data_IF_223267584512
#
_entry.id   IF_223267584512
#
_cell.length_a   1.000
_cell.length_b   1.000
_cell.length_c   1.000
_cell.angle_alpha   90.00
_cell.angle_beta   90.00
_cell.angle_gamma   90.00
#
_symmetry.space_group_name_H-M   'P 1'
#
loop_
_entity.id
_entity.type
_entity.pdbx_description
1 polymer ?
#
# COMPACT_ATOMS: atom_id res chain seq x y z
N UNK A 1 25.34 3.89 3.92
CA UNK A 1 24.53 2.90 4.83
C UNK A 1 24.57 3.95 6.03
N UNK A 2 23.78 4.64 6.47
CA UNK A 2 23.72 5.62 8.01
C UNK A 2 23.68 5.00 9.16
N UNK A 3 24.08 5.09 9.82
CA UNK A 3 24.16 4.41 11.27
C UNK A 3 23.37 5.76 12.36
N UNK A 4 22.46 4.98 12.99
CA UNK A 4 21.19 5.48 13.82
C UNK A 4 21.42 4.54 15.05
N UNK A 5 21.25 5.63 16.16
CA UNK A 5 20.90 4.79 17.43
C UNK A 5 19.59 5.03 17.95
N UNK A 6 18.68 3.64 18.16
CA UNK A 6 17.38 3.91 18.33
C UNK A 6 16.87 3.50 19.99
N UNK A 7 16.42 3.65 20.60
CA UNK A 7 16.05 3.22 21.80
C UNK A 7 14.97 2.70 22.10
N UNK A 8 14.71 1.27 22.49
CA UNK A 8 14.28 0.26 22.76
C UNK A 8 13.43 0.25 24.18
N UNK A 9 12.26 -0.54 24.30
CA UNK A 9 11.98 -1.13 25.96
C UNK A 9 13.39 -2.17 25.92
N UNK A 10 13.39 -2.88 27.33
CA UNK A 10 14.15 -3.99 27.29
C UNK A 10 13.62 -5.31 26.50
N UNK A 11 12.04 -5.43 27.38
CA UNK A 11 10.73 -6.54 26.80
C UNK A 11 11.54 -6.91 25.27
N UNK A 12 11.05 -5.58 24.40
CA UNK A 12 10.71 -5.09 23.14
C UNK A 12 12.23 -5.89 22.01
N UNK A 13 13.02 -5.32 23.21
CA UNK A 13 14.57 -5.71 22.53
C UNK A 13 14.99 -7.34 22.33
N UNK A 14 14.38 -8.06 23.73
CA UNK A 14 14.60 -9.11 23.57
C UNK A 14 13.85 -9.99 22.49
N UNK A 15 12.42 -9.71 22.73
CA UNK A 15 11.48 -10.48 21.26
C UNK A 15 11.88 -10.14 20.41
N UNK A 16 12.88 -8.97 20.03
CA UNK A 16 12.94 -8.91 18.88
C UNK A 16 14.73 -9.75 18.12
N UNK A 17 15.33 -9.95 19.45
CA UNK A 17 16.60 -10.94 18.99
C UNK A 17 16.14 -11.83 19.07
N UNK A 18 14.64 -12.49 19.75
CA UNK A 18 14.33 -13.85 19.34
C UNK A 18 13.95 -14.20 18.19
N UNK A 19 12.86 -13.13 17.89
CA UNK A 19 12.49 -13.46 16.43
C UNK A 19 13.71 -13.45 15.17
N UNK A 20 14.85 -12.56 15.44
CA UNK A 20 16.07 -12.29 14.50
C UNK A 20 16.42 -14.06 14.33
N UNK A 21 16.79 -14.14 16.01
CA UNK A 21 17.38 -15.48 15.80
C UNK A 21 16.74 -16.95 15.20
N UNK A 22 15.27 -17.00 15.04
CA UNK A 22 14.51 -17.75 14.75
C UNK A 22 14.67 -17.82 13.25
N UNK A 23 15.17 -16.85 12.84
CA UNK A 23 14.79 -16.32 10.94
C UNK A 23 16.50 -16.67 10.85
N UNK A 24 17.09 -17.28 11.85
CA UNK A 24 18.86 -17.02 11.31
C UNK A 24 19.01 -15.66 10.91
N UNK A 25 18.77 -14.25 11.07
CA UNK A 25 18.88 -13.21 10.45
C UNK A 25 19.31 -12.39 11.73
N UNK A 26 20.69 -11.43 11.47
CA UNK A 26 21.28 -10.21 12.01
C UNK A 26 20.00 -9.68 12.36
N UNK A 27 20.31 -8.93 13.81
CA UNK A 27 18.84 -8.13 14.10
C UNK A 27 18.87 -6.66 13.67
N UNK A 28 20.27 -6.43 13.24
CA UNK A 28 19.94 -5.08 12.37
C UNK A 28 19.10 -5.31 10.86
N UNK A 29 19.59 -6.76 9.95
CA UNK A 29 18.88 -7.27 8.72
C UNK A 29 17.45 -6.99 9.34
N UNK A 30 17.49 -7.90 10.23
CA UNK A 30 15.71 -8.35 10.79
C UNK A 30 14.82 -6.97 10.88
N UNK A 31 15.39 -5.81 11.01
CA UNK A 31 14.98 -4.36 11.31
C UNK A 31 15.17 -3.46 10.56
N UNK A 32 15.99 -3.66 9.28
CA UNK A 32 15.74 -3.02 7.95
C UNK A 32 15.28 -3.53 7.29
N UNK A 33 14.76 -5.22 7.29
CA UNK A 33 13.48 -5.70 6.47
C UNK A 33 12.16 -5.20 6.85
N UNK A 34 11.75 -5.01 8.48
CA UNK A 34 10.65 -4.70 8.96
C UNK A 34 10.25 -2.92 8.72
N UNK A 35 10.79 -2.24 8.96
CA UNK A 35 11.17 -1.08 8.39
C UNK A 35 11.22 -0.84 6.89
N UNK A 36 11.67 -1.37 6.01
CA UNK A 36 11.26 -1.23 4.63
C UNK A 36 10.01 -1.70 4.23
N UNK A 37 9.81 -2.97 5.02
CA UNK A 37 7.84 -3.38 4.79
C UNK A 37 7.21 -2.65 4.86
N UNK A 38 6.74 -1.96 6.18
CA UNK A 38 6.14 -1.35 6.84
C UNK A 38 6.19 0.48 5.65
N UNK A 39 7.77 0.60 5.66
CA UNK A 39 7.35 1.62 4.65
C UNK A 39 6.64 1.85 3.48
N UNK A 40 6.75 0.22 2.91
CA UNK A 40 6.21 -0.12 1.67
C UNK A 40 4.78 -0.31 1.78
N UNK A 41 4.11 -0.88 3.07
CA UNK A 41 2.81 -0.84 3.64
C UNK A 41 1.88 0.20 3.24
N UNK A 42 2.45 1.32 3.71
CA UNK A 42 2.46 2.93 3.70
C UNK A 42 2.08 3.21 2.53
N UNK A 43 3.32 3.29 1.58
CA UNK A 43 3.04 3.75 0.05
C UNK A 43 1.99 2.95 -0.58
N UNK A 44 1.71 1.26 -0.15
CA UNK A 44 0.47 1.09 -0.71
C UNK A 44 -0.65 1.70 -0.67
N UNK A 45 -0.85 2.56 0.57
CA UNK A 45 -2.26 3.18 0.62
C UNK A 45 -2.23 4.47 -0.66
N UNK A 46 -1.65 4.92 -1.21
CA UNK A 46 -1.42 5.30 -2.65
C UNK A 46 -1.89 4.98 -3.81
N UNK A 47 -2.77 3.68 -3.49
CA UNK A 47 -3.79 3.39 -4.27
C UNK A 47 -4.82 4.98 -4.69
N UNK A 48 -5.39 5.58 -3.84
CA UNK A 48 -6.35 6.68 -3.76
C UNK A 48 -5.55 8.02 -4.33
N UNK A 49 -4.41 8.08 -4.22
CA UNK A 49 -3.35 9.37 -4.18
C UNK A 49 -3.14 8.74 -5.86
N UNK A 50 -2.72 7.89 -6.34
CA UNK A 50 -2.58 7.16 -7.69
C UNK A 50 -3.78 7.74 -8.70
N UNK A 51 -5.08 6.88 -7.81
CA UNK A 51 -5.87 7.94 -9.17
C UNK A 51 -6.47 8.80 -9.20
N UNK A 52 -5.88 9.66 -7.92
CA UNK A 52 -6.41 11.17 -7.88
C UNK A 52 -5.79 12.39 -8.94
N UNK A 53 -4.51 11.17 -9.28
CA UNK A 53 -3.23 12.00 -10.06
C UNK A 53 -3.70 11.33 -11.55
N UNK A 54 -4.44 10.68 -11.66
CA UNK A 54 -5.03 9.97 -13.16
C UNK A 54 -5.96 11.13 -13.86
N UNK A 55 -5.35 11.79 -14.61
CA UNK A 55 -6.30 12.52 -15.83
C UNK A 55 -7.15 11.42 -16.83
N UNK A 56 -8.63 12.30 -16.68
CA UNK A 56 -8.97 11.03 -18.09
C UNK A 56 -8.53 11.29 -19.05
N UNK A 57 -8.68 10.00 -20.15
CA UNK A 57 -7.78 10.03 -21.47
C UNK A 57 -8.85 10.89 -22.16
N UNK A 58 -8.18 12.13 -23.44
CA UNK A 58 -8.41 12.71 -24.18
C UNK A 58 -10.08 11.92 -24.74
N UNK A 59 -9.98 11.01 -25.34
CA UNK A 59 -11.30 10.41 -25.80
C UNK A 59 -12.70 11.04 -24.82
N UNK A 60 -12.90 10.81 -23.55
CA UNK A 60 -13.66 11.15 -22.34
C UNK A 60 -13.39 12.68 -21.82
N UNK A 61 -12.74 13.49 -22.58
CA UNK A 61 -13.13 15.21 -22.00
C UNK A 61 -14.32 15.44 -22.16
N UNK A 62 -15.37 15.49 -22.99
CA UNK A 62 -16.29 15.79 -23.33
C UNK A 62 -17.67 14.31 -22.71
N UNK A 63 -17.39 13.62 -22.01
CA UNK A 63 -18.36 12.89 -21.34
C UNK A 63 -18.08 13.17 -19.90
N UNK A 64 -19.70 12.77 -19.45
CA UNK A 64 -19.57 12.90 -17.73
C UNK A 64 -19.73 11.56 -17.41
N UNK A 65 -18.73 10.87 -16.40
CA UNK A 65 -18.82 9.60 -15.49
C UNK A 65 -20.06 9.05 -15.29
N UNK A 66 -20.97 9.63 -15.16
CA UNK A 66 -22.07 9.35 -14.94
C UNK A 66 -22.87 8.92 -15.79
N UNK A 67 -22.98 9.51 -16.94
CA UNK A 67 -23.70 8.95 -18.62
C UNK A 67 -23.00 8.22 -18.65
N UNK A 68 -21.69 7.62 -19.01
CA UNK A 68 -21.11 6.51 -19.48
C UNK A 68 -21.48 5.37 -18.60
N UNK A 69 -21.58 5.27 -16.92
CA UNK A 69 -21.72 4.55 -16.37
C UNK A 69 -23.18 3.88 -16.22
N UNK A 70 -24.20 4.92 -16.49
CA UNK A 70 -25.55 4.61 -17.01
C UNK A 70 -25.60 3.82 -18.56
N UNK A 71 -24.95 4.59 -19.41
CA UNK A 71 -25.28 3.88 -20.75
C UNK A 71 -24.55 2.41 -21.06
N UNK A 72 -23.45 2.01 -19.79
CA UNK A 72 -23.27 0.59 -19.47
C UNK A 72 -24.04 -0.29 -19.19
N UNK A 73 -24.91 0.96 -17.69
CA UNK A 73 -25.65 -0.09 -16.94
C UNK A 73 -27.18 -0.59 -17.73
N UNK A 74 -27.77 1.28 -18.46
CA UNK A 74 -28.72 0.38 -19.44
C UNK A 74 -29.42 -0.70 -20.45
N UNK A 75 -28.16 -1.06 -20.71
CA UNK A 75 -27.00 -1.92 -21.82
C UNK A 75 -27.27 -3.49 -20.64
N UNK A 76 -27.52 -3.21 -19.20
CA UNK A 76 -26.72 -4.56 -18.56
C UNK A 76 -27.78 -5.20 -18.29
N UNK A 77 -28.05 -6.92 -18.34
CA UNK A 77 -29.00 -7.64 -18.17
C UNK A 77 -29.67 -8.03 -16.99
N UNK A 78 -29.17 -7.16 -15.72
CA UNK A 78 -29.58 -7.41 -14.60
C UNK A 78 -31.11 -6.43 -14.35
N UNK A 79 -31.24 -5.24 -15.04
CA UNK A 79 -32.06 -4.22 -15.16
C UNK A 79 -33.91 -5.23 -16.29
N UNK A 80 -33.51 -5.83 -16.43
CA UNK A 80 -34.62 -6.33 -17.10
C UNK A 80 -35.49 -7.71 -17.04
N UNK A 81 -34.87 -8.05 -15.31
CA UNK A 81 -35.62 -9.18 -14.40
C UNK A 81 -36.58 -8.79 -13.80
#
# INVERSE_FOLDING_TARGET
MQRTQIYFEQETLQELKEIAKNLNLSLSEFIRNIIKKELNKQKTNTLNEFLATMKPLESFKSEEASDYVNSLRSKSRILHE
#
